data_IF_006825223952
#
_entry.id   IF_006825223952
#
_cell.length_a   1.000
_cell.length_b   1.000
_cell.length_c   1.000
_cell.angle_alpha   90.00
_cell.angle_beta   90.00
_cell.angle_gamma   90.00
#
_symmetry.space_group_name_H-M   'P 1'
#
loop_
_entity.id
_entity.type
_entity.pdbx_description
1 polymer ?
#
# COMPACT_ATOMS: atom_id res chain seq x y z
N UNK A 1 0.55 1.59 18.84
CA UNK A 1 1.32 2.69 17.80
C UNK A 1 1.58 4.13 18.72
N UNK A 2 2.63 5.06 18.55
CA UNK A 2 2.41 6.28 19.29
C UNK A 2 1.25 6.97 18.64
N UNK A 3 1.28 8.22 19.58
CA UNK A 3 -0.83 8.96 19.99
C UNK A 3 -0.08 10.17 18.60
N UNK A 4 1.01 10.41 17.81
CA UNK A 4 1.34 11.40 17.15
C UNK A 4 2.12 10.88 15.77
N UNK A 5 1.29 9.74 15.14
CA UNK A 5 2.05 9.38 14.07
C UNK A 5 1.41 9.57 12.73
N UNK A 6 1.89 10.41 12.13
CA UNK A 6 1.57 11.46 10.65
C UNK A 6 1.23 9.87 9.30
N UNK A 7 2.55 8.82 9.22
CA UNK A 7 2.89 7.86 8.12
C UNK A 7 3.05 6.85 8.84
N UNK A 8 2.49 5.75 8.32
CA UNK A 8 2.11 4.23 8.73
C UNK A 8 2.59 3.45 7.68
N UNK A 9 3.57 3.38 7.41
CA UNK A 9 4.38 2.17 6.30
C UNK A 9 4.19 0.78 6.56
N UNK A 10 3.89 -0.07 6.13
CA UNK A 10 3.39 -1.37 6.13
C UNK A 10 3.35 -2.31 4.82
N UNK A 11 3.90 -3.84 5.16
CA UNK A 11 4.42 -4.65 4.24
C UNK A 11 3.95 -5.70 4.65
N UNK A 12 3.76 -6.67 4.10
CA UNK A 12 3.36 -8.09 4.66
C UNK A 12 3.92 -9.32 4.05
N UNK A 13 4.28 -10.14 4.63
CA UNK A 13 5.04 -11.43 3.81
C UNK A 13 3.94 -12.04 2.38
N UNK A 14 4.72 -11.69 0.83
CA UNK A 14 4.61 -12.11 -0.12
C UNK A 14 4.59 -13.32 -0.40
N UNK A 15 5.26 -14.41 0.20
CA UNK A 15 6.06 -15.81 -0.35
C UNK A 15 4.46 -16.53 -0.46
N UNK A 16 3.59 -16.10 0.61
CA UNK A 16 1.78 -16.85 -0.01
C UNK A 16 1.45 -16.04 -1.34
N UNK A 17 1.52 -15.11 -1.76
CA UNK A 17 1.12 -14.69 -2.88
C UNK A 17 1.59 -15.00 -4.05
N UNK A 18 3.50 -14.94 -3.74
CA UNK A 18 4.04 -15.64 -4.98
C UNK A 18 3.95 -17.10 -5.76
N UNK A 19 3.84 -17.01 -6.99
CA UNK A 19 3.89 -18.39 -7.35
C UNK A 19 4.97 -19.62 -7.12
N UNK A 20 6.03 -18.92 -6.20
CA UNK A 20 6.99 -19.69 -5.65
C UNK A 20 6.20 -20.23 -3.73
N UNK A 21 5.10 -19.29 -3.77
CA UNK A 21 4.61 -20.15 -2.49
C UNK A 21 3.63 -21.07 -3.09
N UNK A 22 3.17 -21.57 -3.94
CA UNK A 22 2.26 -22.70 -4.88
C UNK A 22 3.48 -23.88 -4.65
N UNK A 23 4.53 -23.64 -4.54
CA UNK A 23 5.46 -25.05 -4.51
C UNK A 23 5.22 -25.72 -3.36
N UNK A 24 4.81 -24.77 -1.89
CA UNK A 24 4.96 -25.52 -0.78
C UNK A 24 3.15 -25.77 0.17
N UNK A 25 2.64 -26.07 -1.25
CA UNK A 25 1.13 -26.20 -1.11
C UNK A 25 0.67 -24.58 0.17
N UNK A 26 1.18 -23.12 0.02
CA UNK A 26 0.60 -22.17 0.88
C UNK A 26 -0.42 -21.52 -0.32
N UNK A 27 -1.60 -21.82 -0.37
CA UNK A 27 -2.57 -21.85 -0.92
C UNK A 27 -3.71 -20.45 -0.80
N UNK A 28 -3.66 -19.85 0.57
CA UNK A 28 -4.60 -19.25 1.22
C UNK A 28 -4.30 -18.06 1.47
N UNK A 29 -3.54 -17.25 0.58
CA UNK A 29 -3.22 -15.89 0.54
C UNK A 29 -3.00 -14.79 1.58
N UNK A 30 -3.89 -14.22 1.59
CA UNK A 30 -4.67 -12.80 2.44
C UNK A 30 -5.93 -13.30 2.84
N UNK A 31 -5.93 -14.26 3.11
CA UNK A 31 -7.51 -14.92 4.00
C UNK A 31 -7.23 -14.64 5.24
N UNK A 32 -7.72 -14.75 6.05
CA UNK A 32 -8.38 -14.24 7.84
C UNK A 32 -8.01 -15.53 8.28
N UNK A 33 -8.87 -16.83 7.74
CA UNK A 33 -8.81 -17.82 8.22
C UNK A 33 -7.77 -18.51 7.65
N UNK A 34 -6.53 -18.15 6.60
CA UNK A 34 -5.74 -18.76 5.88
C UNK A 34 -4.76 -19.49 7.05
N UNK A 35 -4.47 -18.97 8.07
CA UNK A 35 -2.95 -19.23 8.89
C UNK A 35 -2.02 -18.39 8.76
N UNK A 36 -1.95 -18.55 7.30
CA UNK A 36 -0.58 -17.55 6.34
C UNK A 36 -0.05 -16.42 7.08
N UNK A 37 1.20 -16.54 6.58
CA UNK A 37 2.06 -15.45 7.00
C UNK A 37 1.71 -13.99 6.24
N UNK A 38 0.79 -14.16 4.84
CA UNK A 38 0.29 -12.95 4.26
C UNK A 38 -1.34 -12.39 5.61
N UNK A 39 -1.67 -13.23 6.11
CA UNK A 39 -2.65 -12.99 6.90
C UNK A 39 -2.02 -11.85 7.66
N UNK A 40 -1.14 -11.74 8.26
CA UNK A 40 -0.21 -10.31 9.11
C UNK A 40 -1.19 -9.13 8.37
N UNK A 41 -1.62 -9.21 7.29
CA UNK A 41 -2.65 -7.68 6.63
C UNK A 41 -3.37 -7.64 7.98
N UNK A 42 -4.13 -8.67 8.56
CA UNK A 42 -5.12 -8.45 9.64
C UNK A 42 -4.69 -7.72 10.84
N UNK A 43 -3.76 -8.30 10.66
CA UNK A 43 -2.75 -6.97 12.40
C UNK A 43 -2.78 -5.52 12.37
N UNK A 44 -2.89 -5.13 11.21
CA UNK A 44 -2.52 -3.62 10.72
C UNK A 44 -3.67 -3.21 11.08
N UNK A 45 -5.09 -4.04 10.28
CA UNK A 45 -6.44 -3.56 10.53
C UNK A 45 -6.33 -3.56 12.27
N UNK A 46 -6.55 -4.63 12.85
CA UNK A 46 -6.63 -4.94 14.25
C UNK A 46 -5.97 -3.57 15.01
N UNK A 47 -5.03 -2.84 14.73
CA UNK A 47 -4.21 -1.94 15.04
C UNK A 47 -4.81 -0.72 14.66
N UNK A 48 -5.41 -0.56 14.12
CA UNK A 48 -6.11 0.84 13.28
C UNK A 48 -7.09 1.25 13.89
N UNK A 49 -8.57 -0.34 13.78
CA UNK A 49 -9.64 -0.72 14.69
C UNK A 49 -9.01 -0.03 16.50
N UNK A 50 -8.05 -0.62 16.83
CA UNK A 50 -7.81 -0.64 18.24
C UNK A 50 -7.97 1.07 18.75
N UNK A 51 -7.15 1.93 17.64
CA UNK A 51 -6.94 3.51 17.47
C UNK A 51 -8.39 3.85 17.46
N UNK A 52 -9.09 3.44 16.46
CA UNK A 52 -10.43 4.23 16.04
C UNK A 52 -11.12 4.14 17.27
N UNK A 53 -11.29 2.96 18.37
CA UNK A 53 -12.10 2.80 19.50
C UNK A 53 -11.53 4.01 20.75
N UNK A 54 -9.62 3.84 20.77
CA UNK A 54 -9.60 4.90 21.90
C UNK A 54 -10.27 6.63 21.63
N UNK A 55 -9.78 6.73 20.06
CA UNK A 55 -10.69 8.32 19.82
C UNK A 55 -12.36 8.53 20.00
N UNK A 56 -13.05 7.25 19.61
CA UNK A 56 -14.48 7.14 20.67
C UNK A 56 -14.70 7.47 21.56
N UNK A 57 -13.63 6.33 22.53
CA UNK A 57 -13.29 7.32 23.73
C UNK A 57 -13.71 8.12 24.04
N UNK A 58 -12.23 8.43 23.71
CA UNK A 58 -11.29 10.01 24.76
C UNK A 58 -12.12 10.95 24.01
N UNK A 59 -12.78 11.00 23.12
CA UNK A 59 -13.27 12.29 21.82
C UNK A 59 -12.01 13.08 21.38
N UNK A 60 -10.99 12.44 20.98
CA UNK A 60 -9.84 13.42 20.33
C UNK A 60 -9.72 12.40 19.28
N UNK A 61 -9.58 13.48 18.13
CA UNK A 61 -9.53 12.48 16.68
C UNK A 61 -8.06 13.02 16.42
N UNK A 62 -7.61 13.14 17.42
CA UNK A 62 -5.70 12.99 16.98
C UNK A 62 -5.35 12.09 17.01
N UNK A 63 -5.50 10.68 16.68
CA UNK A 63 -5.01 9.30 16.96
C UNK A 63 -5.05 8.24 15.73
N UNK A 64 -5.51 8.92 14.44
CA UNK A 64 -5.33 8.14 13.14
C UNK A 64 -4.15 8.84 12.44
N UNK A 65 -3.42 7.59 11.75
CA UNK A 65 -2.23 8.26 11.50
C UNK A 65 -3.16 9.00 10.02
N UNK A 66 -2.48 10.00 9.86
CA UNK A 66 -2.90 10.74 8.45
C UNK A 66 -2.91 10.38 7.59
N UNK A 67 -1.55 9.08 6.92
CA UNK A 67 -1.39 8.99 5.53
C UNK A 67 -0.88 6.77 6.08
N UNK A 68 -1.48 6.49 5.40
CA UNK A 68 -1.09 4.80 5.08
C UNK A 68 -0.12 4.84 3.55
N UNK A 69 0.85 3.99 4.18
CA UNK A 69 1.74 3.43 2.57
C UNK A 69 1.85 2.14 2.60
N UNK A 70 0.97 1.52 2.39
CA UNK A 70 1.20 0.04 1.79
C UNK A 70 2.30 -0.46 0.58
N UNK A 71 3.12 -1.01 0.68
CA UNK A 71 3.86 -2.16 -0.76
C UNK A 71 3.66 -3.75 -0.34
N UNK A 72 3.58 -4.25 -1.60
CA UNK A 72 3.07 -5.68 -1.80
C UNK A 72 3.35 -5.92 -3.63
N UNK A 73 4.07 -7.24 -3.64
CA UNK A 73 4.04 -8.15 -4.93
C UNK A 73 2.10 -7.51 -5.85
N UNK A 74 2.89 -7.67 -6.96
CA UNK A 74 1.58 -7.03 -8.02
C UNK A 74 0.62 -8.63 -8.20
N UNK A 75 1.28 -9.79 -7.49
CA UNK A 75 0.17 -10.63 -7.36
C UNK A 75 -1.02 -10.75 -6.48
N UNK A 76 -0.88 -9.38 -5.78
CA UNK A 76 -2.12 -9.31 -4.74
C UNK A 76 -3.68 -8.84 -5.54
N UNK A 77 -3.12 -8.33 -6.34
CA UNK A 77 -4.29 -7.44 -7.56
C UNK A 77 -4.55 -8.97 -8.41
N UNK A 78 -4.01 -10.07 -8.68
CA UNK A 78 -4.94 -11.51 -9.28
C UNK A 78 -5.72 -11.92 -8.97
N UNK A 79 -6.43 -12.35 -9.48
CA UNK A 79 -7.77 -13.15 -9.71
C UNK A 79 -8.00 -14.00 -8.38
N UNK A 80 -7.38 -14.29 -7.82
CA UNK A 80 -6.97 -15.08 -6.59
C UNK A 80 -7.24 -14.27 -5.28
N UNK A 81 -6.50 -13.32 -4.96
CA UNK A 81 -6.28 -12.22 -4.18
C UNK A 81 -7.17 -11.29 -4.14
N UNK A 82 -7.68 -10.60 -5.58
CA UNK A 82 -8.49 -9.50 -5.50
C UNK A 82 -9.74 -9.29 -4.66
N UNK A 83 -10.62 -10.54 -4.01
CA UNK A 83 -11.41 -10.23 -3.50
C UNK A 83 -11.17 -9.75 -2.05
N UNK A 84 -10.07 -10.64 -0.98
CA UNK A 84 -9.45 -10.18 0.17
C UNK A 84 -9.09 -8.88 -0.08
N UNK A 85 -7.90 -8.63 -1.09
CA UNK A 85 -7.44 -6.97 -1.56
C UNK A 85 -8.89 -6.17 -1.09
N UNK A 86 -9.73 -6.21 -1.97
CA UNK A 86 -10.91 -5.21 -1.83
C UNK A 86 -11.50 -5.13 -0.14
N UNK A 87 -11.99 -6.08 0.06
CA UNK A 87 -12.37 -6.19 1.39
C UNK A 87 -11.69 -5.36 2.71
N UNK A 88 -10.53 -5.61 2.13
CA UNK A 88 -9.04 -4.43 3.22
C UNK A 88 -9.37 -3.41 2.57
N UNK A 89 -9.39 -2.92 1.41
CA UNK A 89 -9.66 -1.73 1.08
C UNK A 89 -11.04 -1.08 1.57
N UNK A 90 -12.11 -1.77 1.72
CA UNK A 90 -13.39 -1.62 2.49
C UNK A 90 -12.52 -1.34 3.61
N UNK A 91 -12.85 -1.83 4.44
CA UNK A 91 -12.08 -2.18 5.86
C UNK A 91 -11.67 -0.25 6.02
N UNK A 92 -10.45 0.00 4.96
CA UNK A 92 -10.31 1.30 5.57
C UNK A 92 -11.12 2.51 5.19
N UNK A 93 -11.66 2.24 4.01
CA UNK A 93 -13.07 3.35 4.41
C UNK A 93 -13.61 3.30 4.89
N UNK A 94 -14.38 2.19 5.90
CA UNK A 94 -15.00 2.04 6.72
C UNK A 94 -14.42 2.95 8.27
N UNK A 95 -12.90 2.76 8.32
CA UNK A 95 -12.54 3.50 8.98
C UNK A 95 -11.81 5.27 8.34
N UNK A 96 -12.56 5.82 7.69
CA UNK A 96 -12.39 7.17 7.00
C UNK A 96 -11.07 7.44 6.49
N UNK A 97 -10.80 6.37 5.60
CA UNK A 97 -9.68 6.85 4.82
C UNK A 97 -10.07 7.03 2.95
N UNK A 98 -9.43 7.26 2.19
CA UNK A 98 -9.63 7.40 0.37
C UNK A 98 -8.22 6.64 0.46
N UNK A 99 -8.64 5.74 -0.64
CA UNK A 99 -7.48 4.86 -1.13
C UNK A 99 -7.07 4.68 -2.83
N UNK A 100 -5.53 4.84 -2.29
CA UNK A 100 -5.36 4.93 -4.29
C UNK A 100 -4.53 3.92 -4.35
N UNK A 101 -4.59 3.07 -5.41
CA UNK A 101 -3.67 1.83 -5.87
C UNK A 101 -3.19 2.08 -7.18
N UNK A 102 -1.93 1.78 -6.77
CA UNK A 102 -0.72 2.11 -7.83
C UNK A 102 0.29 0.98 -8.13
N UNK A 103 0.38 0.23 -9.37
CA UNK A 103 1.25 -0.54 -9.73
C UNK A 103 2.57 0.13 -10.24
N UNK A 104 3.95 -0.03 -9.97
CA UNK A 104 4.72 0.96 -9.79
C UNK A 104 6.10 0.09 -10.88
N UNK A 105 7.02 0.09 -11.95
CA UNK A 105 7.78 -0.68 -11.80
C UNK A 105 8.81 0.46 -11.82
N UNK A 106 10.10 0.12 -11.15
CA UNK A 106 11.41 0.75 -10.63
C UNK A 106 12.08 1.35 -11.71
N UNK A 107 11.84 0.62 -13.26
CA UNK A 107 12.65 1.44 -14.17
C UNK A 107 11.95 2.48 -14.75
N UNK A 108 10.92 3.03 -14.43
CA UNK A 108 10.39 4.07 -14.49
C UNK A 108 11.12 5.20 -14.01
N UNK A 109 11.52 5.10 -12.65
CA UNK A 109 12.12 5.93 -11.42
C UNK A 109 13.56 6.07 -11.93
N UNK A 110 14.10 5.37 -12.94
CA UNK A 110 15.26 5.57 -13.07
C UNK A 110 16.22 4.54 -12.01
N UNK A 111 15.60 3.33 -11.62
CA UNK A 111 16.60 2.20 -11.12
C UNK A 111 16.81 1.22 -12.30
N UNK A 112 18.10 0.27 -12.61
CA UNK A 112 18.11 -0.59 -13.53
C UNK A 112 17.70 -1.95 -13.38
N UNK A 113 16.23 -1.91 -12.91
CA UNK A 113 15.70 -3.17 -12.42
C UNK A 113 14.55 -3.31 -12.28
N UNK A 114 14.20 -4.66 -12.84
CA UNK A 114 12.75 -4.27 -13.56
C UNK A 114 12.37 -5.22 -12.57
N UNK A 115 11.21 -4.20 -11.58
CA UNK A 115 10.41 -4.71 -10.18
C UNK A 115 9.18 -3.92 -10.64
N UNK A 116 8.52 -4.26 -10.61
CA UNK A 116 7.09 -4.38 -10.49
C UNK A 116 6.67 -4.58 -9.37
N UNK A 117 5.61 -3.27 -8.64
CA UNK A 117 5.45 -3.50 -6.97
C UNK A 117 3.91 -3.06 -7.19
N UNK A 118 3.00 -3.45 -6.11
CA UNK A 118 1.19 -2.72 -5.81
C UNK A 118 2.01 -1.32 -4.75
N UNK A 119 1.43 -0.67 -4.78
CA UNK A 119 1.59 0.09 -3.71
C UNK A 119 0.19 0.64 -3.26
N UNK A 120 -0.14 0.88 -2.23
CA UNK A 120 -1.47 1.62 -1.79
C UNK A 120 -1.71 2.75 -0.47
N UNK A 121 -1.34 4.06 -1.66
CA UNK A 121 -2.02 5.20 -0.66
C UNK A 121 -3.11 5.00 -0.19
N UNK A 122 -3.22 5.53 1.33
CA UNK A 122 -4.68 5.66 2.03
C UNK A 122 -4.41 7.33 2.98
N UNK A 123 -5.27 8.04 2.52
CA UNK A 123 -5.30 9.26 3.36
C UNK A 123 -6.71 9.18 4.69
N UNK A 124 -6.10 9.81 5.52
CA UNK A 124 -7.79 9.91 6.62
C UNK A 124 -8.63 10.90 6.00
N UNK A 125 -9.70 11.21 6.42
CA UNK A 125 -9.96 12.37 5.76
C UNK A 125 -11.47 11.83 6.65
N UNK A 126 -11.37 11.58 7.88
CA UNK A 126 -12.94 10.73 8.45
C UNK A 126 -12.69 12.41 9.21
N UNK A 127 -11.78 13.03 9.57
CA UNK A 127 -12.19 14.41 10.46
C UNK A 127 -11.79 15.71 9.29
N UNK A 128 -12.24 15.61 7.53
CA UNK A 128 -12.20 17.06 7.21
C UNK A 128 -13.58 17.07 6.81
N UNK A 129 -13.59 18.22 6.52
CA UNK A 129 -14.96 18.83 5.66
C UNK A 129 -14.89 18.14 4.56
N UNK A 130 -16.25 18.11 4.08
CA UNK A 130 -16.75 17.21 2.31
C UNK A 130 -15.81 18.50 1.54
N UNK A 131 -15.94 19.25 1.64
CA UNK A 131 -15.33 19.30 0.31
C UNK A 131 -14.06 19.75 0.21
N UNK A 132 -13.00 19.23 1.05
CA UNK A 132 -11.48 19.04 1.26
C UNK A 132 -11.71 17.38 0.99
N UNK A 133 -12.47 16.53 1.43
CA UNK A 133 -12.33 15.06 1.20
C UNK A 133 -12.32 14.77 -0.56
N UNK A 134 -13.52 15.86 -1.04
CA UNK A 134 -13.87 15.61 -2.64
C UNK A 134 -12.73 15.99 -3.08
N UNK A 135 -12.11 17.18 -3.38
CA UNK A 135 -10.85 17.78 -3.57
C UNK A 135 -9.51 16.58 -3.52
N UNK A 136 -9.26 15.91 -2.25
CA UNK A 136 -8.60 14.42 -2.24
C UNK A 136 -8.49 13.21 -2.83
N UNK A 137 -10.03 12.83 -2.95
CA UNK A 137 -10.43 12.24 -3.52
C UNK A 137 -10.23 12.09 -5.13
N UNK A 138 -10.44 13.64 -5.91
CA UNK A 138 -10.76 13.74 -7.13
C UNK A 138 -8.94 13.49 -7.86
N UNK A 139 -7.85 13.89 -6.50
CA UNK A 139 -6.51 13.63 -7.12
C UNK A 139 -6.26 11.89 -6.71
N UNK A 140 -6.70 11.35 -5.22
CA UNK A 140 -6.45 10.21 -5.24
C UNK A 140 -7.27 8.97 -7.03
N UNK A 141 -8.20 9.36 -7.34
CA UNK A 141 -8.58 9.16 -8.12
C UNK A 141 -8.56 9.20 -9.97
N UNK A 142 -7.79 10.26 -10.34
CA UNK A 142 -6.41 10.61 -11.25
C UNK A 142 -5.36 9.77 -11.02
N UNK A 143 -4.99 9.64 -10.53
CA UNK A 143 -3.52 8.91 -9.77
C UNK A 143 -3.91 7.55 -10.26
N UNK A 144 -4.85 7.27 -9.25
CA UNK A 144 -4.95 5.62 -9.40
C UNK A 144 -5.52 5.11 -11.24
N UNK A 145 -6.10 5.88 -12.03
CA UNK A 145 -6.35 5.94 -13.50
C UNK A 145 -5.47 6.02 -14.06
N UNK A 146 -4.41 6.80 -13.87
CA UNK A 146 -3.22 7.45 -14.67
C UNK A 146 -1.48 7.00 -13.70
N UNK A 147 -1.20 5.84 -13.73
CA UNK A 147 -0.37 5.32 -12.89
C UNK A 147 1.51 6.09 -14.03
N UNK A 148 1.58 7.02 -14.84
CA UNK A 148 2.13 7.45 -15.27
C UNK A 148 2.83 8.72 -15.02
N UNK A 149 1.56 9.34 -14.25
CA UNK A 149 1.56 10.83 -13.61
C UNK A 149 2.78 11.04 -12.61
N UNK A 150 2.77 10.10 -11.99
CA UNK A 150 4.20 10.24 -10.98
C UNK A 150 5.89 9.93 -11.73
N UNK A 151 5.39 9.37 -13.07
CA UNK A 151 6.54 8.79 -14.10
C UNK A 151 7.26 9.95 -14.95
N UNK A 152 6.36 10.92 -15.44
CA UNK A 152 6.71 12.18 -16.02
C UNK A 152 7.29 13.18 -15.53
N UNK A 153 7.08 13.34 -13.68
CA UNK A 153 7.55 14.00 -13.11
C UNK A 153 8.79 13.88 -12.74
N UNK A 154 9.61 12.77 -13.25
CA UNK A 154 11.09 12.24 -12.76
C UNK A 154 11.67 11.68 -14.50
N UNK A 155 12.65 12.42 -14.35
CA UNK A 155 13.37 12.34 -16.16
C UNK A 155 13.65 11.07 -15.94
N UNK A 156 13.12 10.10 -17.42
CA UNK A 156 13.59 8.58 -16.85
C UNK A 156 15.05 8.80 -18.10
N UNK A 157 16.35 8.46 -16.24
CA UNK A 157 17.83 8.13 -16.96
C UNK A 157 17.53 6.65 -17.08
N UNK A 158 17.86 6.59 -18.84
CA UNK A 158 18.05 5.03 -19.00
C UNK A 158 19.41 4.79 -18.65
N UNK A 159 19.30 4.31 -16.89
CA UNK A 159 20.59 3.79 -16.44
C UNK A 159 20.69 2.24 -17.19
N UNK A 160 21.69 1.98 -17.60
CA UNK A 160 22.12 0.90 -18.04
C UNK A 160 22.73 0.35 -16.52
N UNK A 161 23.07 -1.38 -16.40
CA UNK A 161 23.84 -1.59 -15.27
C UNK A 161 25.18 -1.50 -15.39
N UNK A 162 25.64 -1.07 -16.60
CA UNK A 162 27.14 -0.42 -16.70
C UNK A 162 27.47 0.82 -16.15
N UNK A 163 26.53 1.68 -16.16
CA UNK A 163 26.26 3.05 -15.29
C UNK A 163 26.33 2.89 -13.78
N UNK A 164 26.19 2.02 -12.93
CA UNK A 164 26.30 1.30 -11.62
C UNK A 164 27.08 0.82 -11.34
N UNK A 165 27.85 -0.33 -12.31
CA UNK A 165 28.84 -0.52 -12.08
C UNK A 165 30.46 0.76 -11.93
N UNK A 166 30.50 1.17 -11.57
CA UNK A 166 31.76 1.79 -11.05
C UNK A 166 33.12 0.72 -11.25
N UNK A 167 33.91 1.71 -12.39
CA UNK A 167 35.27 0.74 -12.87
C UNK A 167 36.37 1.36 -11.47
N UNK A 168 36.10 1.40 -10.40
CA UNK A 168 37.29 1.72 -9.38
C UNK A 168 37.92 0.15 -9.22
N UNK A 169 38.11 -0.70 -9.67
CA UNK A 169 38.88 -1.86 -9.54
C UNK A 169 39.83 -1.59 -10.53
N UNK A 170 40.90 -0.42 -10.33
CA UNK A 170 42.41 -0.57 -10.87
C UNK A 170 43.21 -0.22 -9.74
#
# INVERSE_FOLDING_TARGET
LPNDIDLLTYSFPCQDLSLAGNWHNNTGGIDRNSGNRSALLWEVERILLERNEINLVEQEHANMPRFLLMENVTAILSRKHIANFNEWRNNLNDLGYLNCVLTLDARNFGVPQMRNRTYMVSVYVGDLPNEETDEINEILTELENNNNLLCEQYPRHNFSIHDVIKNDYN
#
